data_IF_144429677309
#
_entry.id   IF_144429677309
#
_cell.length_a   1.000
_cell.length_b   1.000
_cell.length_c   1.000
_cell.angle_alpha   90.00
_cell.angle_beta   90.00
_cell.angle_gamma   90.00
#
_symmetry.space_group_name_H-M   'P 1'
#
loop_
_entity.id
_entity.type
_entity.pdbx_description
1 polymer ?
#
# COMPACT_ATOMS: atom_id res chain seq x y z
N UNK A 1 26.05 32.54 -46.55
CA UNK A 1 26.30 31.34 -45.63
C UNK A 1 25.66 31.81 -44.35
N UNK A 2 23.70 31.43 -43.92
CA UNK A 2 23.10 31.44 -43.22
C UNK A 2 23.03 30.95 -42.60
N UNK A 3 23.60 31.19 -41.00
CA UNK A 3 23.19 30.16 -39.77
C UNK A 3 21.89 30.15 -39.32
N UNK A 4 20.90 28.86 -39.32
CA UNK A 4 19.53 28.37 -38.91
C UNK A 4 20.20 28.49 -37.30
N UNK A 5 19.58 29.59 -36.62
CA UNK A 5 19.23 29.62 -35.00
C UNK A 5 18.25 28.38 -34.89
N UNK A 6 18.50 27.20 -34.09
CA UNK A 6 17.84 26.47 -33.69
C UNK A 6 17.02 26.39 -32.23
N UNK A 7 16.65 27.42 -32.36
CA UNK A 7 16.01 27.62 -30.71
C UNK A 7 14.90 26.67 -30.43
N UNK A 8 15.73 25.52 -29.81
CA UNK A 8 15.28 24.54 -28.53
C UNK A 8 14.19 25.36 -27.71
N UNK A 9 12.70 25.05 -27.91
CA UNK A 9 11.86 25.17 -26.72
C UNK A 9 11.44 24.29 -26.03
N UNK A 10 11.64 23.94 -24.60
CA UNK A 10 11.65 23.53 -23.75
C UNK A 10 10.03 22.91 -24.10
N UNK A 11 9.88 21.21 -24.40
CA UNK A 11 8.14 20.56 -24.35
C UNK A 11 7.45 20.95 -23.47
N UNK A 12 6.60 21.56 -23.68
CA UNK A 12 5.20 21.65 -22.89
C UNK A 12 5.30 20.12 -22.39
N UNK A 13 4.94 20.60 -20.88
CA UNK A 13 4.51 19.35 -20.16
C UNK A 13 2.79 18.82 -20.55
N UNK A 14 3.11 17.55 -20.63
CA UNK A 14 1.38 16.88 -21.23
C UNK A 14 0.47 17.60 -20.64
N UNK A 15 -0.71 18.35 -21.03
CA UNK A 15 -1.63 18.77 -20.50
C UNK A 15 -2.24 18.04 -19.16
N UNK A 16 -2.45 18.61 -17.99
CA UNK A 16 -2.89 17.75 -16.93
C UNK A 16 -4.68 17.54 -17.25
N UNK A 17 -5.11 17.46 -18.40
CA UNK A 17 -6.52 17.42 -18.62
C UNK A 17 -7.11 16.13 -18.68
N UNK A 18 -6.14 14.98 -18.40
CA UNK A 18 -6.29 13.70 -18.59
C UNK A 18 -6.46 12.93 -16.94
N UNK A 19 -5.86 13.96 -16.22
CA UNK A 19 -6.02 14.00 -14.42
C UNK A 19 -7.30 13.69 -13.61
N UNK A 20 -8.16 14.80 -14.31
CA UNK A 20 -9.38 15.31 -14.14
C UNK A 20 -10.55 14.26 -14.22
N UNK A 21 -10.68 13.16 -15.57
CA UNK A 21 -11.61 12.45 -15.32
C UNK A 21 -11.69 11.35 -14.80
N UNK A 22 -12.83 11.70 -13.51
CA UNK A 22 -12.99 10.47 -12.45
C UNK A 22 -13.11 9.11 -13.03
N UNK A 23 -11.58 8.26 -12.24
CA UNK A 23 -11.63 7.09 -12.44
C UNK A 23 -12.67 6.61 -12.66
N UNK A 24 -13.17 5.39 -13.40
CA UNK A 24 -14.47 4.10 -13.74
C UNK A 24 -14.46 3.71 -12.40
N UNK A 25 -13.11 3.24 -11.88
CA UNK A 25 -13.62 2.90 -10.20
C UNK A 25 -14.09 3.87 -9.19
N UNK A 26 -13.85 5.17 -9.38
CA UNK A 26 -14.55 6.01 -8.01
C UNK A 26 -15.60 6.28 -8.40
N UNK A 27 -16.27 6.02 -9.59
CA UNK A 27 -17.47 6.37 -10.57
C UNK A 27 -18.68 5.00 -10.50
N UNK A 28 -18.06 3.87 -10.36
CA UNK A 28 -18.54 2.62 -9.75
C UNK A 28 -18.60 2.52 -7.94
N UNK A 29 -17.60 2.95 -7.59
CA UNK A 29 -17.87 3.07 -6.26
C UNK A 29 -19.24 3.72 -5.57
N UNK A 30 -19.09 5.28 -5.99
CA UNK A 30 -19.96 6.14 -5.91
C UNK A 30 -21.33 5.91 -6.57
N UNK A 31 -21.60 4.80 -7.32
CA UNK A 31 -23.12 4.66 -8.17
C UNK A 31 -23.40 3.82 -7.47
N UNK A 32 -22.21 2.38 -7.00
CA UNK A 32 -22.76 1.37 -6.10
C UNK A 32 -23.09 1.39 -4.86
N UNK A 33 -22.73 2.86 -4.12
CA UNK A 33 -23.46 3.08 -3.04
C UNK A 33 -24.65 3.32 -2.65
N UNK A 34 -24.75 4.66 -3.70
CA UNK A 34 -25.89 5.09 -3.85
C UNK A 34 -27.36 3.87 -4.34
N UNK A 35 -26.58 3.14 -4.63
CA UNK A 35 -27.71 1.96 -5.19
C UNK A 35 -28.00 0.92 -3.99
N UNK A 36 -27.31 1.23 -2.89
CA UNK A 36 -27.43 0.33 -1.39
C UNK A 36 -26.61 -0.19 -1.59
N UNK A 37 -25.71 -0.50 -2.05
CA UNK A 37 -24.98 -1.73 -1.85
C UNK A 37 -23.41 -1.36 -1.09
N UNK A 38 -23.63 -2.42 0.40
CA UNK A 38 -22.65 -2.24 1.10
C UNK A 38 -21.45 -1.87 0.92
N UNK A 39 -20.81 -0.85 1.40
CA UNK A 39 -19.93 0.28 1.13
C UNK A 39 -18.46 -0.85 1.12
N UNK A 40 -18.15 -1.33 2.09
CA UNK A 40 -17.31 -2.55 1.99
C UNK A 40 -17.11 -3.27 0.47
N UNK A 41 -17.89 -3.77 0.13
CA UNK A 41 -18.08 -4.75 -1.33
C UNK A 41 -17.89 -3.90 -2.34
N UNK A 42 -18.60 -2.57 -2.44
CA UNK A 42 -18.13 -1.70 -3.72
C UNK A 42 -17.17 -1.07 -3.28
N UNK A 43 -16.71 -1.28 -2.26
CA UNK A 43 -14.75 -0.56 -2.07
C UNK A 43 -14.09 -1.75 -2.68
N UNK A 44 -14.20 -2.80 -2.88
CA UNK A 44 -13.53 -4.20 -3.04
C UNK A 44 -13.81 -3.91 -4.66
N UNK A 45 -14.94 -4.20 -5.12
CA UNK A 45 -15.10 -3.79 -6.49
C UNK A 45 -14.12 -2.78 -7.23
N UNK A 46 -14.38 -1.40 -6.48
CA UNK A 46 -13.74 -0.18 -7.27
C UNK A 46 -11.86 -0.80 -7.09
N UNK A 47 -11.62 -1.24 -5.99
CA UNK A 47 -10.01 -2.06 -5.88
C UNK A 47 -9.71 -2.71 -7.05
N UNK A 48 -10.59 -3.77 -7.31
CA UNK A 48 -10.63 -4.39 -8.60
C UNK A 48 -10.87 -3.93 -10.07
N UNK A 49 -11.43 -2.64 -9.92
CA UNK A 49 -11.18 -2.07 -11.43
C UNK A 49 -10.27 -0.81 -11.30
N UNK A 50 -9.45 -0.88 -10.23
CA UNK A 50 -8.13 0.48 -10.25
C UNK A 50 -6.91 0.15 -11.07
N UNK A 51 -6.65 0.82 -12.34
CA UNK A 51 -5.46 0.07 -12.79
C UNK A 51 -4.46 1.03 -13.02
N UNK A 52 -4.53 2.51 -11.90
CA UNK A 52 -2.98 2.85 -11.70
C UNK A 52 -2.25 2.25 -10.73
N UNK A 53 -0.89 1.93 -10.55
CA UNK A 53 0.43 1.32 -9.97
C UNK A 53 0.36 2.23 -9.08
N UNK A 54 0.47 3.64 -9.12
CA UNK A 54 0.57 4.83 -8.06
C UNK A 54 -0.02 5.77 -9.04
N UNK A 55 -0.09 6.96 -7.92
CA UNK A 55 -0.91 8.31 -8.54
C UNK A 55 -0.48 9.31 -7.77
N UNK A 56 -0.40 10.57 -7.54
CA UNK A 56 -0.06 11.68 -6.70
C UNK A 56 -1.56 12.45 -6.63
N UNK A 57 -2.27 12.15 -5.88
CA UNK A 57 -3.18 13.16 -5.32
C UNK A 57 -3.18 13.64 -4.02
N UNK A 58 -3.30 14.93 -3.85
CA UNK A 58 -3.23 15.94 -2.52
C UNK A 58 -2.08 16.57 -2.32
N UNK A 59 -1.24 16.21 -3.14
CA UNK A 59 0.57 16.33 -2.81
C UNK A 59 1.10 15.21 -1.72
N UNK A 60 0.58 14.17 -1.96
CA UNK A 60 1.24 12.85 -1.44
C UNK A 60 0.99 11.78 -2.71
N UNK A 61 2.23 11.20 -2.97
CA UNK A 61 2.14 9.82 -3.89
C UNK A 61 2.05 8.92 -2.77
N UNK A 62 0.52 8.44 -3.45
CA UNK A 62 0.08 6.71 -3.24
C UNK A 62 1.05 5.90 -4.35
N UNK A 63 1.52 4.88 -3.66
CA UNK A 63 2.27 3.55 -4.60
C UNK A 63 0.95 2.62 -4.08
N UNK A 64 0.84 1.74 -4.88
CA UNK A 64 0.13 0.46 -4.95
C UNK A 64 0.07 -0.55 -4.95
N UNK A 65 1.13 -0.67 -6.30
CA UNK A 65 1.73 -1.72 -6.72
C UNK A 65 3.61 -1.19 -6.69
N UNK A 66 4.28 -2.40 -5.46
CA UNK A 66 5.67 -2.00 -5.37
C UNK A 66 6.36 -3.04 -6.23
N UNK A 67 7.17 -2.57 -6.92
CA UNK A 67 7.72 -2.84 -7.87
C UNK A 67 7.24 -3.99 -9.14
N UNK A 68 5.80 -3.96 -9.19
CA UNK A 68 5.05 -4.48 -10.21
C UNK A 68 4.33 -6.16 -9.93
N UNK A 69 5.16 -6.52 -8.36
CA UNK A 69 4.55 -7.66 -8.14
C UNK A 69 3.96 -7.30 -6.62
N UNK A 70 4.18 -6.43 -5.81
CA UNK A 70 3.31 -6.66 -4.48
C UNK A 70 2.19 -5.13 -4.40
N UNK A 71 0.56 -5.98 -4.11
CA UNK A 71 -0.18 -4.67 -4.06
C UNK A 71 -0.64 -5.07 -2.62
N UNK A 72 -0.57 -3.32 -2.30
CA UNK A 72 -0.94 -2.77 -1.47
C UNK A 72 -2.41 -2.03 -1.29
N UNK A 73 -3.23 -3.13 -1.30
CA UNK A 73 -4.79 -2.49 -1.45
C UNK A 73 -5.17 -1.72 -0.23
N UNK A 74 -4.69 -1.52 0.78
CA UNK A 74 -5.23 -0.73 1.83
C UNK A 74 -4.85 0.49 1.76
N UNK A 75 -3.15 1.00 1.15
CA UNK A 75 -2.80 2.25 0.68
C UNK A 75 -4.02 2.58 -0.54
N UNK A 76 -4.49 1.81 -1.48
CA UNK A 76 -5.55 2.19 -2.10
C UNK A 76 -6.97 2.42 -1.79
N UNK A 77 -7.45 1.76 -0.70
CA UNK A 77 -8.65 1.68 0.03
C UNK A 77 -8.58 2.87 0.87
N UNK A 78 -7.55 3.39 1.63
CA UNK A 78 -7.45 4.42 1.81
C UNK A 78 -7.44 6.10 1.11
N UNK A 79 -6.82 6.19 -0.28
CA UNK A 79 -6.99 7.19 -1.38
C UNK A 79 -8.88 6.84 -1.55
N UNK A 80 -9.60 5.88 -1.70
CA UNK A 80 -10.52 5.61 -1.89
C UNK A 80 -11.45 6.04 -1.12
N UNK A 81 -11.65 5.57 0.30
CA UNK A 81 -11.73 6.25 1.39
C UNK A 81 -11.88 7.73 1.49
N UNK A 82 -11.13 8.38 1.02
CA UNK A 82 -11.17 10.18 0.83
C UNK A 82 -11.83 10.69 0.21
N UNK A 83 -12.79 9.88 -0.92
CA UNK A 83 -13.72 10.33 -2.09
C UNK A 83 -15.01 9.97 -1.36
N UNK A 84 -14.96 9.22 -0.03
CA UNK A 84 -16.13 8.36 0.64
C UNK A 84 -16.73 9.30 2.10
N UNK A 85 -16.13 10.44 1.90
CA UNK A 85 -16.30 11.07 3.59
C UNK A 85 -17.87 11.58 3.70
N UNK A 86 -18.15 11.32 5.06
CA UNK A 86 -19.40 11.05 5.36
C UNK A 86 -20.27 9.97 5.02
N UNK A 87 -19.91 9.05 4.15
CA UNK A 87 -20.64 8.07 3.86
C UNK A 87 -20.03 6.58 4.44
N UNK A 88 -18.92 6.99 4.79
CA UNK A 88 -18.48 5.73 5.93
C UNK A 88 -18.47 5.98 6.85
N UNK A 89 -19.13 5.59 7.97
CA UNK A 89 -18.18 5.15 9.69
C UNK A 89 -17.20 5.83 10.10
N UNK A 90 -16.60 6.70 10.79
CA UNK A 90 -15.77 6.93 11.15
C UNK A 90 -15.21 5.70 12.00
N UNK A 91 -15.50 4.69 13.24
CA UNK A 91 -15.14 3.46 13.49
C UNK A 91 -14.35 2.52 12.31
N UNK A 92 -15.93 2.31 11.14
CA UNK A 92 -15.78 1.53 10.29
C UNK A 92 -14.29 1.70 9.14
N UNK A 93 -14.13 2.87 9.20
CA UNK A 93 -13.38 3.66 8.01
C UNK A 93 -11.66 3.63 9.24
N UNK A 94 -11.34 3.84 10.51
CA UNK A 94 -10.14 3.69 11.32
C UNK A 94 -9.67 2.33 11.65
N UNK A 95 -10.74 1.14 11.66
CA UNK A 95 -10.97 -0.60 11.83
C UNK A 95 -10.32 -0.62 10.27
N UNK A 96 -10.60 -0.61 9.05
CA UNK A 96 -10.47 -1.03 7.60
C UNK A 96 -8.77 -0.56 7.63
N UNK A 97 -8.39 0.87 7.68
CA UNK A 97 -7.03 1.58 7.41
C UNK A 97 -6.26 0.82 8.16
N UNK A 98 -6.42 0.81 9.78
CA UNK A 98 -5.07 0.51 10.62
C UNK A 98 -5.27 -1.00 11.15
N UNK A 99 -6.25 -1.75 10.44
CA UNK A 99 -6.07 -3.40 11.12
C UNK A 99 -6.74 -3.90 9.87
N UNK A 100 -6.91 -3.47 8.43
CA UNK A 100 -7.36 -4.33 7.44
C UNK A 100 -8.65 -4.80 7.78
N UNK A 101 -9.50 -4.78 8.56
CA UNK A 101 -10.37 -5.97 8.92
C UNK A 101 -11.69 -4.67 8.57
N UNK A 102 -12.30 -5.48 7.21
CA UNK A 102 -13.88 -5.11 6.65
C UNK A 102 -15.04 -5.44 7.74
N UNK A 103 -16.01 -4.93 7.73
CA UNK A 103 -17.41 -4.63 9.05
C UNK A 103 -17.86 -6.12 8.66
N UNK A 104 -18.08 -6.51 7.63
CA UNK A 104 -18.46 -7.94 7.45
C UNK A 104 -17.26 -8.69 6.78
N UNK A 105 -16.96 -10.36 7.24
CA UNK A 105 -16.29 -10.44 6.88
C UNK A 105 -16.33 -11.28 6.31
N UNK A 106 -15.94 -10.96 4.08
CA UNK A 106 -16.14 -11.76 3.26
C UNK A 106 -15.37 -13.28 3.20
N UNK A 107 -15.87 -14.12 2.81
CA UNK A 107 -15.13 -15.61 2.57
C UNK A 107 -13.88 -15.19 1.73
N UNK A 108 -12.64 -15.96 1.79
CA UNK A 108 -11.95 -15.89 1.12
C UNK A 108 -12.15 -15.80 -0.06
N UNK A 109 -12.90 -16.07 -0.52
CA UNK A 109 -13.77 -16.57 -1.95
C UNK A 109 -14.10 -15.26 -2.82
N UNK A 110 -14.81 -15.15 -1.68
CA UNK A 110 -15.05 -13.45 -2.45
C UNK A 110 -14.29 -12.42 -2.58
N UNK A 111 -13.78 -12.52 -1.78
CA UNK A 111 -12.61 -11.55 -1.75
C UNK A 111 -11.20 -11.61 -2.81
N UNK A 112 -11.49 -12.92 -3.28
CA UNK A 112 -10.77 -13.34 -4.46
C UNK A 112 -11.09 -12.45 -5.70
N UNK A 113 -12.58 -12.76 -5.87
CA UNK A 113 -13.30 -13.01 -6.41
C UNK A 113 -13.79 -11.60 -7.09
N UNK A 114 -14.15 -10.46 -5.83
CA UNK A 114 -13.74 -9.18 -6.35
C UNK A 114 -12.58 -8.27 -6.49
N UNK A 115 -11.22 -8.15 -6.21
CA UNK A 115 -10.27 -7.94 -6.44
C UNK A 115 -9.71 -8.39 -8.04
N UNK A 116 -10.39 -9.80 -8.35
CA UNK A 116 -9.77 -10.83 -9.21
C UNK A 116 -8.51 -11.67 -8.65
N UNK A 117 -8.00 -12.41 -10.18
CA UNK A 117 -6.90 -13.26 -9.56
C UNK A 117 -5.63 -12.21 -9.94
N UNK A 118 -5.59 -11.42 -10.42
CA UNK A 118 -4.31 -9.93 -10.70
C UNK A 118 -4.30 -9.70 -9.46
N UNK A 119 -4.66 -8.94 -9.08
CA UNK A 119 -4.56 -8.27 -7.75
C UNK A 119 -4.65 -9.03 -6.85
N UNK A 120 -5.38 -10.07 -6.36
CA UNK A 120 -5.52 -10.93 -5.45
C UNK A 120 -3.79 -11.92 -4.89
N UNK A 121 -3.06 -12.05 -6.42
CA UNK A 121 -2.06 -12.69 -6.54
C UNK A 121 -0.90 -11.34 -5.66
N UNK A 122 -1.42 -10.37 -6.03
CA UNK A 122 -0.45 -9.12 -5.79
C UNK A 122 -0.60 -8.79 -4.23
N UNK A 123 -1.72 -9.13 -3.93
CA UNK A 123 -2.04 -8.45 -2.65
C UNK A 123 -1.41 -9.81 -1.51
N UNK A 124 -1.24 -11.14 -2.13
CA UNK A 124 -0.72 -12.37 -1.42
C UNK A 124 0.82 -11.94 -1.59
N UNK A 125 1.37 -11.72 -2.22
CA UNK A 125 2.35 -10.96 -2.46
C UNK A 125 3.40 -10.10 -1.66
N UNK A 126 2.35 -9.02 -1.61
CA UNK A 126 2.22 -7.94 -0.34
C UNK A 126 2.42 -8.65 0.67
N UNK A 127 0.99 -9.63 1.45
CA UNK A 127 1.38 -10.18 2.49
C UNK A 127 1.88 -10.83 2.61
N UNK A 128 3.01 -11.63 2.15
CA UNK A 128 3.99 -13.10 2.37
C UNK A 128 4.94 -11.93 2.50
N UNK A 129 5.49 -10.88 1.55
CA UNK A 129 6.44 -9.82 1.89
C UNK A 129 6.66 -9.42 3.15
N UNK A 130 5.45 -9.12 3.81
CA UNK A 130 5.79 -8.53 5.43
C UNK A 130 5.47 -9.95 6.64
N UNK A 131 5.12 -10.80 6.34
CA UNK A 131 5.23 -11.90 7.33
C UNK A 131 6.25 -12.71 7.39
N UNK A 132 7.11 -12.85 6.03
CA UNK A 132 8.26 -13.16 5.66
C UNK A 132 9.32 -12.15 6.19
N UNK A 133 8.99 -11.53 6.46
CA UNK A 133 10.30 -10.17 6.98
C UNK A 133 9.71 -10.58 8.11
N UNK A 134 8.78 -10.03 8.78
CA UNK A 134 8.62 -10.35 10.50
C UNK A 134 9.76 -11.54 10.43
N UNK A 135 9.00 -12.85 10.34
CA UNK A 135 9.63 -13.71 11.00
C UNK A 135 10.94 -13.83 10.87
N UNK A 136 11.35 -13.30 9.45
CA UNK A 136 12.88 -13.67 9.28
C UNK A 136 13.70 -12.62 10.58
N UNK A 137 13.12 -11.55 11.00
CA UNK A 137 13.41 -10.32 12.30
C UNK A 137 13.51 -11.29 13.32
N UNK A 138 12.06 -11.70 13.47
CA UNK A 138 11.82 -12.12 14.84
C UNK A 138 13.48 -13.28 14.90
N UNK A 139 13.76 -14.23 14.29
CA UNK A 139 14.73 -15.40 13.74
C UNK A 139 16.06 -14.89 14.60
N UNK A 140 16.06 -13.59 13.64
CA UNK A 140 17.77 -13.06 13.79
C UNK A 140 17.78 -12.03 15.33
N UNK A 141 16.87 -11.94 15.60
CA UNK A 141 16.41 -11.34 17.17
C UNK A 141 16.51 -12.40 18.10
N UNK A 142 15.81 -13.50 18.05
CA UNK A 142 16.15 -14.60 18.99
C UNK A 142 17.59 -15.42 18.77
N UNK A 143 17.94 -15.32 17.92
CA UNK A 143 19.83 -15.73 17.69
C UNK A 143 20.50 -14.92 18.67
N UNK A 144 20.31 -13.49 18.38
CA UNK A 144 20.93 -11.88 19.13
C UNK A 144 20.82 -12.35 20.78
N UNK A 145 19.37 -12.27 20.97
CA UNK A 145 19.09 -12.23 22.49
C UNK A 145 19.80 -13.92 22.96
N UNK A 146 19.70 -15.33 22.31
CA UNK A 146 20.41 -16.03 22.75
C UNK A 146 22.25 -15.46 23.14
N UNK A 147 22.34 -15.17 22.08
CA UNK A 147 24.14 -14.62 22.66
C UNK A 147 24.57 -13.78 23.14
N UNK A 148 23.20 -12.71 23.57
CA UNK A 148 23.55 -11.65 24.41
C UNK A 148 23.19 -12.25 26.13
N UNK A 149 22.77 -13.32 26.31
CA UNK A 149 21.65 -13.73 27.54
C UNK A 149 23.45 -14.93 27.83
N UNK A 150 23.85 -15.69 26.91
CA UNK A 150 25.23 -16.10 27.04
C UNK A 150 26.59 -15.46 27.95
N UNK A 151 26.19 -13.73 27.16
CA UNK A 151 27.47 -12.97 27.56
C UNK A 151 26.80 -12.44 28.94
N UNK A 152 26.02 -12.78 29.60
CA UNK A 152 25.23 -12.01 30.75
C UNK A 152 24.93 -10.99 30.27
N UNK A 153 25.25 -10.22 29.25
CA UNK A 153 24.24 -8.93 28.82
C UNK A 153 22.24 -8.50 28.90
N UNK A 154 21.81 -8.04 29.43
CA UNK A 154 20.37 -7.68 29.15
C UNK A 154 19.63 -7.69 28.22
N UNK A 155 18.40 -7.58 27.86
CA UNK A 155 17.35 -7.37 26.49
C UNK A 155 17.56 -5.79 26.86
N UNK A 156 18.17 -5.13 25.82
CA UNK A 156 18.12 -3.81 25.32
C UNK A 156 17.84 -3.45 23.64
N UNK A 157 17.93 -1.97 23.65
CA UNK A 157 17.63 -1.73 22.09
C UNK A 157 18.72 -1.77 21.54
N UNK A 158 20.33 -1.81 21.60
CA UNK A 158 21.19 -2.70 21.33
C UNK A 158 20.78 -3.85 21.40
N UNK A 159 20.07 -4.98 21.16
CA UNK A 159 19.79 -5.71 20.60
C UNK A 159 19.09 -6.17 19.16
N UNK A 160 17.60 -5.19 19.14
CA UNK A 160 17.10 -4.77 17.51
C UNK A 160 18.39 -4.16 17.12
N UNK A 161 19.14 -3.11 17.39
CA UNK A 161 20.68 -2.79 16.24
C UNK A 161 21.26 -3.81 15.41
N UNK A 162 21.60 -4.31 16.46
CA UNK A 162 22.77 -5.95 16.55
C UNK A 162 21.84 -6.79 15.15
N UNK A 163 20.45 -7.21 16.01
CA UNK A 163 19.58 -8.01 14.95
C UNK A 163 19.49 -7.59 13.43
N UNK A 164 19.13 -6.26 13.51
CA UNK A 164 19.19 -5.54 12.14
C UNK A 164 20.28 -5.59 11.46
N UNK A 165 21.34 -5.10 12.22
CA UNK A 165 22.66 -4.99 11.33
C UNK A 165 23.39 -6.56 11.17
N UNK A 166 22.69 -7.84 11.48
CA UNK A 166 22.96 -8.97 11.53
C UNK A 166 22.32 -9.19 10.26
N UNK A 167 21.36 -8.49 9.86
CA UNK A 167 19.95 -9.40 9.15
C UNK A 167 20.33 -8.42 7.73
N UNK A 168 20.48 -7.08 7.80
CA UNK A 168 20.35 -6.45 6.58
C UNK A 168 21.80 -6.05 5.93
N UNK A 169 22.84 -6.06 7.09
CA UNK A 169 24.34 -5.05 7.19
C UNK A 169 24.12 -3.45 7.48
N UNK A 170 22.97 -3.37 8.51
CA UNK A 170 23.45 -1.82 8.46
C UNK A 170 22.50 -1.82 10.14
N UNK A 171 22.64 -0.51 11.12
CA UNK A 171 21.44 -0.73 11.92
C UNK A 171 20.06 -0.09 11.45
N UNK A 172 18.74 -0.69 12.56
CA UNK A 172 17.92 -0.38 12.23
C UNK A 172 17.29 1.30 12.15
N UNK A 173 17.83 2.00 12.74
CA UNK A 173 18.00 3.62 12.95
C UNK A 173 18.73 3.62 10.86
N UNK A 174 19.68 3.36 11.25
CA UNK A 174 20.95 4.48 9.78
C UNK A 174 19.43 3.67 8.54
N UNK A 175 18.63 2.67 8.60
CA UNK A 175 17.77 1.88 7.55
C UNK A 175 16.75 2.87 7.85
N UNK A 176 16.11 3.77 8.46
CA UNK A 176 14.80 4.59 8.48
C UNK A 176 15.37 6.08 8.57
N UNK A 177 16.52 6.67 8.01
CA UNK A 177 16.99 7.66 8.25
C UNK A 177 16.85 8.26 6.17
#
# INVERSE_FOLDING_TARGET
MSQADWVSQPGQPPSSDLAEQESEALRHLKSAVRLGVPWHQALLEAVGLWTLPQEVYQDRTYQYLIEGEAFDWLVLAERLCAEMDGVIPVEEKERLLFRGVLPLKEDAGAFRDLLGASKYRGYLNYWYGVVVEEALQLAVEDEVRKRHKARGYSDSEDLVEDAFTQLYGETRTALLE
#
